data_IF_180372594274
#
_entry.id   IF_180372594274
#
_cell.length_a   1.000
_cell.length_b   1.000
_cell.length_c   1.000
_cell.angle_alpha   90.00
_cell.angle_beta   90.00
_cell.angle_gamma   90.00
#
_symmetry.space_group_name_H-M   'P 1'
#
loop_
_entity.id
_entity.type
_entity.pdbx_description
1 polymer ?
#
# COMPACT_ATOMS: atom_id res chain seq x y z
N UNK A 1 3.59 -2.26 3.20
CA UNK A 1 3.41 -1.74 4.51
C UNK A 1 4.40 -3.06 5.29
N UNK A 2 5.49 -2.46 6.66
CA UNK A 2 5.80 -3.62 7.50
C UNK A 2 5.46 -3.38 9.09
N UNK A 3 5.21 -4.58 9.28
CA UNK A 3 3.92 -4.76 10.83
C UNK A 3 5.09 -5.20 11.86
N UNK A 4 6.09 -3.89 12.88
CA UNK A 4 6.53 -4.58 13.87
C UNK A 4 5.64 -4.91 15.25
N UNK A 5 6.22 -6.05 15.70
CA UNK A 5 5.53 -6.19 17.70
C UNK A 5 6.73 -6.25 17.90
N UNK A 6 6.97 -5.24 19.05
CA UNK A 6 8.13 -5.16 20.06
C UNK A 6 9.32 -4.84 19.52
N UNK A 7 9.42 -4.42 18.61
CA UNK A 7 10.59 -4.29 17.74
C UNK A 7 11.11 -5.04 16.52
N UNK A 8 10.19 -6.48 16.17
CA UNK A 8 10.72 -6.86 15.62
C UNK A 8 9.47 -6.93 14.13
N UNK A 9 9.93 -7.57 13.15
CA UNK A 9 9.05 -6.99 11.78
C UNK A 9 8.03 -8.87 11.86
N UNK A 10 7.14 -8.63 12.05
CA UNK A 10 6.30 -9.93 11.99
C UNK A 10 5.34 -10.34 10.42
N UNK A 11 5.01 -9.11 9.95
CA UNK A 11 4.04 -9.23 8.95
C UNK A 11 4.32 -8.49 7.65
N UNK A 12 4.25 -8.16 6.44
CA UNK A 12 4.58 -7.51 5.24
C UNK A 12 2.82 -7.84 4.25
N UNK A 13 2.59 -6.53 4.11
CA UNK A 13 0.98 -6.07 3.01
C UNK A 13 2.03 -5.98 1.58
N UNK A 14 2.00 -6.47 0.97
CA UNK A 14 2.09 -6.44 -0.50
C UNK A 14 0.99 -5.77 -1.57
N UNK A 15 0.75 -4.51 -1.88
CA UNK A 15 -0.12 -3.78 -2.07
C UNK A 15 -0.65 -4.57 -4.05
N UNK A 16 -1.52 -4.55 -4.39
CA UNK A 16 -1.78 -5.03 -5.80
C UNK A 16 -3.13 -4.59 -6.05
N UNK A 17 -3.38 -3.41 -7.23
CA UNK A 17 -4.48 -3.25 -7.53
C UNK A 17 -5.18 -2.71 -6.49
N UNK A 18 -6.55 -3.09 -6.85
CA UNK A 18 -7.83 -2.89 -5.51
C UNK A 18 -7.34 -3.46 -4.26
N UNK A 19 -6.57 -4.26 -4.26
CA UNK A 19 -5.84 -5.03 -2.13
C UNK A 19 -5.05 -5.47 -1.97
N UNK A 20 -4.30 -6.51 -2.31
CA UNK A 20 -2.86 -6.88 -2.18
C UNK A 20 -2.91 -8.44 -1.37
N UNK A 21 -1.73 -8.62 -0.68
CA UNK A 21 -1.99 -9.77 0.78
C UNK A 21 -0.81 -9.32 1.23
N UNK A 22 -1.34 -10.20 2.44
CA UNK A 22 0.17 -10.40 3.39
C UNK A 22 0.01 -11.59 3.92
N UNK A 23 1.72 -11.39 4.17
CA UNK A 23 2.43 -12.34 4.50
C UNK A 23 3.04 -12.30 5.73
N UNK A 24 3.90 -13.49 6.51
CA UNK A 24 4.62 -13.59 7.08
C UNK A 24 6.06 -13.46 7.04
N UNK A 25 6.49 -12.42 7.70
CA UNK A 25 7.19 -11.88 7.40
C UNK A 25 8.82 -12.69 6.96
N UNK A 26 8.77 -13.97 8.03
CA UNK A 26 10.05 -15.08 8.05
C UNK A 26 10.08 -15.65 6.89
N UNK A 27 8.42 -15.35 6.19
CA UNK A 27 8.63 -16.60 4.87
C UNK A 27 9.29 -15.89 3.67
N UNK A 28 9.18 -14.74 4.09
CA UNK A 28 9.81 -13.71 3.07
C UNK A 28 11.12 -14.14 2.35
N UNK A 29 11.55 -13.76 1.31
CA UNK A 29 13.13 -14.02 0.46
C UNK A 29 13.57 -12.75 1.01
N UNK A 30 14.72 -12.84 1.32
CA UNK A 30 15.45 -11.55 2.04
C UNK A 30 16.71 -11.30 0.70
N UNK A 31 17.16 -10.26 1.06
CA UNK A 31 18.56 -10.03 0.58
C UNK A 31 19.10 -10.44 0.86
N UNK A 32 20.46 -10.32 0.15
CA UNK A 32 21.84 -10.90 1.13
C UNK A 32 22.14 -10.57 2.49
N UNK A 33 21.67 -9.77 2.76
CA UNK A 33 22.13 -9.81 4.49
C UNK A 33 20.95 -10.28 5.09
N UNK A 34 19.79 -10.96 4.51
CA UNK A 34 19.09 -12.01 5.08
C UNK A 34 17.93 -10.99 6.14
N UNK A 35 18.12 -9.96 6.00
CA UNK A 35 16.99 -9.15 6.99
C UNK A 35 16.14 -8.24 6.24
N UNK A 36 16.37 -7.75 4.92
CA UNK A 36 15.17 -7.02 3.98
C UNK A 36 14.28 -7.50 3.16
N UNK A 37 12.95 -7.90 3.55
CA UNK A 37 12.53 -8.50 2.21
C UNK A 37 12.32 -8.03 0.87
N UNK A 38 12.41 -9.23 -0.33
CA UNK A 38 12.29 -8.60 -1.88
C UNK A 38 11.09 -7.96 -2.28
N UNK A 39 10.88 -7.45 -2.83
CA UNK A 39 9.25 -7.38 -3.58
C UNK A 39 10.11 -6.98 -5.03
N UNK A 40 8.74 -7.59 -5.71
CA UNK A 40 8.70 -8.16 -7.14
C UNK A 40 7.39 -6.98 -7.81
N UNK A 41 7.84 -5.84 -9.01
CA UNK A 41 7.18 -5.29 -9.16
C UNK A 41 6.59 -5.92 -10.31
N UNK A 42 5.35 -5.68 -10.80
CA UNK A 42 4.78 -5.66 -11.92
C UNK A 42 5.05 -4.92 -12.91
N UNK A 43 5.89 -5.93 -14.22
CA UNK A 43 5.94 -5.39 -15.33
C UNK A 43 4.97 -4.64 -16.10
N UNK A 44 4.54 -2.67 -16.40
CA UNK A 44 3.68 -2.44 -16.47
C UNK A 44 2.40 -1.97 -15.80
N UNK A 45 2.68 -2.18 -14.32
CA UNK A 45 1.90 -2.16 -13.10
C UNK A 45 2.45 -1.47 -11.84
N UNK A 46 1.51 -1.06 -11.05
CA UNK A 46 1.92 -0.52 -9.47
C UNK A 46 1.97 -1.76 -8.20
N UNK A 47 1.36 -3.21 -9.05
CA UNK A 47 1.40 -4.19 -8.21
C UNK A 47 2.81 -4.21 -7.49
N UNK A 48 2.83 -5.02 -5.92
CA UNK A 48 3.99 -5.30 -5.73
C UNK A 48 3.83 -6.95 -4.97
N UNK A 49 4.54 -7.74 -5.47
CA UNK A 49 4.22 -9.20 -5.12
C UNK A 49 5.50 -9.69 -4.20
N UNK A 50 5.58 -10.74 -3.46
CA UNK A 50 6.10 -11.35 -2.67
C UNK A 50 7.13 -12.64 -2.98
N UNK A 51 6.41 -12.86 -4.87
CA UNK A 51 7.19 -13.87 -5.34
C UNK A 51 7.32 -13.13 -6.89
N UNK A 52 8.34 -13.80 -7.66
CA UNK A 52 8.45 -13.95 -9.15
C UNK A 52 7.97 -14.35 -9.79
N UNK A 53 7.44 -14.18 -10.85
CA UNK A 53 6.48 -15.20 -12.24
C UNK A 53 5.05 -14.66 -12.24
N UNK A 54 4.59 -15.50 -12.45
CA UNK A 54 2.95 -14.78 -12.84
C UNK A 54 1.87 -15.19 -11.76
N UNK A 55 1.02 -14.26 -11.51
CA UNK A 55 0.42 -13.58 -10.61
C UNK A 55 -1.48 -12.99 -11.46
N UNK A 56 -1.86 -14.43 -11.58
CA UNK A 56 -3.51 -13.89 -11.46
C UNK A 56 -4.04 -13.28 -10.73
N UNK A 57 -4.80 -12.18 -10.77
CA UNK A 57 -5.54 -11.24 -9.73
C UNK A 57 -7.31 -11.09 -10.24
N UNK A 58 -7.45 -11.93 -11.10
CA UNK A 58 -9.21 -12.21 -11.65
C UNK A 58 -10.05 -11.91 -10.40
N UNK A 59 -9.76 -12.83 -9.66
CA UNK A 59 -10.35 -12.69 -8.64
C UNK A 59 -9.74 -12.53 -7.09
N UNK A 60 -10.18 -11.55 -6.65
CA UNK A 60 -9.44 -10.93 -5.27
C UNK A 60 -9.01 -11.71 -4.08
N UNK A 61 -7.86 -12.05 -3.82
CA UNK A 61 -7.47 -13.00 -2.56
C UNK A 61 -7.23 -14.68 -3.15
N UNK A 62 -7.39 -14.46 -4.02
CA UNK A 62 -7.54 -16.27 -5.03
C UNK A 62 -6.85 -16.16 -6.11
N UNK A 63 -5.61 -17.11 -6.05
CA UNK A 63 -4.24 -16.91 -6.78
C UNK A 63 -4.55 -18.59 -7.57
N UNK A 64 -5.17 -17.90 -8.90
CA UNK A 64 -5.58 -19.19 -9.91
C UNK A 64 -4.53 -19.98 -9.97
N UNK A 65 -4.24 -21.11 -10.34
CA UNK A 65 -3.51 -22.00 -11.10
C UNK A 65 -2.75 -22.03 -12.29
N UNK A 66 -4.21 -21.20 -13.14
CA UNK A 66 -3.48 -21.22 -14.39
C UNK A 66 -4.12 -19.87 -14.81
N UNK A 67 -3.41 -18.62 -15.48
CA UNK A 67 -4.07 -17.14 -15.82
C UNK A 67 -5.21 -17.49 -16.68
N UNK A 68 -5.98 -16.49 -15.68
CA UNK A 68 -7.58 -16.20 -16.59
C UNK A 68 -7.74 -14.90 -17.73
N UNK A 69 -8.06 -13.87 -16.82
CA UNK A 69 -8.21 -12.50 -17.83
C UNK A 69 -7.04 -11.40 -17.53
N UNK A 70 -7.02 -11.11 -15.87
CA UNK A 70 -6.18 -10.14 -15.23
C UNK A 70 -4.76 -10.64 -14.56
N UNK A 71 -3.76 -10.49 -14.99
CA UNK A 71 -2.82 -11.24 -15.36
C UNK A 71 -1.05 -10.48 -15.12
N UNK A 72 -0.34 -9.99 -13.64
CA UNK A 72 1.21 -9.60 -14.05
C UNK A 72 1.80 -10.17 -14.16
N UNK A 73 2.87 -10.09 -14.93
CA UNK A 73 4.32 -11.17 -14.76
C UNK A 73 4.83 -9.89 -13.93
N UNK A 74 6.06 -10.49 -12.84
CA UNK A 74 7.03 -9.92 -12.12
C UNK A 74 8.12 -10.96 -12.57
N UNK A 75 9.86 -10.05 -12.00
CA UNK A 75 11.03 -11.02 -12.48
C UNK A 75 11.62 -10.20 -11.57
N UNK A 76 12.81 -10.98 -10.89
CA UNK A 76 13.91 -10.54 -9.76
C UNK A 76 14.50 -8.84 -10.42
N UNK A 77 14.84 -8.80 -11.69
CA UNK A 77 15.08 -7.86 -12.22
C UNK A 77 16.70 -6.99 -11.33
N UNK A 78 17.05 -6.09 -11.87
CA UNK A 78 17.81 -5.23 -11.10
C UNK A 78 17.53 -4.96 -9.93
N UNK A 79 18.15 -5.10 -8.33
CA UNK A 79 18.04 -4.59 -6.84
C UNK A 79 17.74 -3.29 -6.95
N UNK A 80 16.45 -3.17 -6.58
CA UNK A 80 16.80 -1.22 -6.28
C UNK A 80 16.30 -0.75 -5.13
N UNK A 81 17.59 -0.23 -4.04
CA UNK A 81 17.27 0.19 -3.13
C UNK A 81 16.77 1.34 -2.67
N UNK A 82 15.25 0.83 -2.12
CA UNK A 82 14.59 2.95 -1.75
C UNK A 82 15.07 3.49 -0.78
N UNK A 83 15.42 2.47 0.18
CA UNK A 83 16.12 3.56 1.26
C UNK A 83 17.43 4.60 1.23
N UNK A 84 18.31 4.32 -0.04
CA UNK A 84 19.32 5.04 -0.40
C UNK A 84 18.72 6.40 -1.15
N UNK A 85 17.45 6.20 -1.52
CA UNK A 85 17.06 7.52 -2.19
C UNK A 85 15.44 7.80 -1.66
N UNK A 86 15.14 8.03 -0.30
CA UNK A 86 13.75 7.95 0.53
C UNK A 86 14.17 9.09 1.39
N UNK A 87 12.77 9.62 1.55
CA UNK A 87 12.47 10.48 2.77
C UNK A 87 11.67 9.77 4.26
N UNK A 88 11.70 10.16 4.97
CA UNK A 88 11.03 9.01 6.43
C UNK A 88 10.33 9.96 6.66
N UNK A 89 9.40 10.31 7.63
CA UNK A 89 8.23 10.20 8.07
C UNK A 89 7.84 9.64 9.58
N UNK A 90 7.51 10.40 10.75
CA UNK A 90 7.24 9.85 11.68
C UNK A 90 5.11 10.12 10.85
N UNK A 91 4.31 9.59 11.16
CA UNK A 91 3.10 9.72 11.16
C UNK A 91 2.69 10.15 12.65
N UNK A 92 1.87 11.11 12.95
CA UNK A 92 1.13 11.19 14.67
C UNK A 92 -0.29 11.07 14.03
N UNK A 93 -1.70 9.71 14.10
CA UNK A 93 -2.78 9.50 14.04
C UNK A 93 -3.52 11.07 14.52
N UNK A 94 -4.16 11.28 14.06
CA UNK A 94 -5.52 12.30 14.72
C UNK A 94 -6.09 11.41 16.29
N UNK A 95 -5.99 12.63 17.06
CA UNK A 95 -6.25 12.07 18.57
C UNK A 95 -7.58 12.75 19.01
N UNK A 96 -8.59 11.91 19.15
CA UNK A 96 -9.71 12.37 19.90
C UNK A 96 -9.49 12.49 21.39
N UNK A 97 -9.47 13.48 22.13
CA UNK A 97 -9.44 13.49 24.20
C UNK A 97 -10.38 13.94 24.33
N UNK A 98 -11.23 13.11 25.45
CA UNK A 98 -12.54 13.37 26.22
C UNK A 98 -12.17 14.38 27.02
N UNK A 99 -13.28 15.30 27.38
CA UNK A 99 -12.97 16.33 28.57
C UNK A 99 -12.96 15.75 29.82
N UNK A 100 -12.14 15.73 30.41
CA UNK A 100 -12.08 15.30 32.08
C UNK A 100 -13.01 15.32 32.70
N UNK A 101 -13.32 17.05 32.76
CA UNK A 101 -14.39 17.25 33.75
C UNK A 101 -15.39 17.03 33.26
N UNK A 102 -16.16 16.70 32.34
CA UNK A 102 -17.28 16.88 31.80
C UNK A 102 -17.36 15.79 30.53
N UNK A 103 -17.59 14.41 30.26
CA UNK A 103 -17.75 13.68 29.62
C UNK A 103 -18.60 13.46 28.60
N UNK A 104 -20.06 14.72 28.56
CA UNK A 104 -20.71 14.49 27.61
C UNK A 104 -20.47 15.65 26.61
N UNK A 105 -19.17 16.66 27.12
CA UNK A 105 -18.75 17.94 26.00
C UNK A 105 -18.64 17.17 25.10
N UNK A 106 -18.34 17.64 23.78
CA UNK A 106 -17.60 16.87 22.47
C UNK A 106 -16.20 17.08 22.84
N UNK A 107 -15.52 15.77 22.31
CA UNK A 107 -14.00 15.80 22.57
C UNK A 107 -13.14 16.99 21.81
N UNK A 108 -11.64 17.12 22.13
CA UNK A 108 -10.78 17.84 21.58
C UNK A 108 -10.45 17.22 20.93
N UNK A 109 -10.15 17.37 19.49
CA UNK A 109 -9.48 16.70 18.22
C UNK A 109 -7.99 17.61 18.04
N UNK A 110 -7.09 16.92 17.98
CA UNK A 110 -5.97 17.08 17.41
C UNK A 110 -5.66 16.36 16.29
N UNK A 111 -5.35 16.65 15.36
CA UNK A 111 -5.83 16.77 14.02
C UNK A 111 -4.62 16.02 13.78
N UNK A 112 -3.95 14.47 12.79
CA UNK A 112 -2.93 14.21 12.05
C UNK A 112 -1.87 14.79 11.87
N UNK A 113 -0.74 14.69 11.80
CA UNK A 113 0.43 15.30 11.62
C UNK A 113 1.53 14.55 11.08
N UNK A 114 2.27 15.03 10.40
CA UNK A 114 3.81 13.98 9.98
C UNK A 114 4.60 14.54 10.55
N UNK A 115 6.01 14.56 11.15
CA UNK A 115 6.94 14.71 11.41
C UNK A 115 8.26 14.28 10.57
N UNK A 116 9.43 15.08 9.87
CA UNK A 116 10.34 14.56 9.24
C UNK A 116 11.52 14.10 10.26
N UNK A 117 12.35 12.94 9.68
CA UNK A 117 13.14 12.43 10.16
C UNK A 117 14.55 13.06 10.21
N UNK A 118 14.76 14.04 8.63
CA UNK A 118 16.01 14.83 8.97
C UNK A 118 14.91 16.15 8.88
N UNK A 119 15.43 17.13 9.53
CA UNK A 119 15.16 18.20 10.05
C UNK A 119 14.94 18.81 8.63
N UNK A 120 14.30 20.02 7.80
CA UNK A 120 14.35 20.63 6.81
C UNK A 120 13.78 19.85 5.70
N UNK A 121 13.34 18.85 5.93
CA UNK A 121 12.54 17.69 4.81
C UNK A 121 10.98 18.53 4.38
N UNK A 122 10.88 18.39 3.28
CA UNK A 122 9.10 19.40 2.75
C UNK A 122 8.57 18.08 3.62
N UNK A 123 7.70 18.52 4.20
CA UNK A 123 6.36 18.02 5.12
C UNK A 123 4.77 18.32 4.42
N UNK A 124 4.90 19.82 3.50
CA UNK A 124 3.35 19.89 3.10
C UNK A 124 2.79 19.06 2.08
N UNK A 125 3.27 18.73 1.05
CA UNK A 125 2.96 17.74 0.02
C UNK A 125 2.62 16.79 0.42
N UNK A 126 2.36 15.55 1.90
CA UNK A 126 1.91 14.64 2.41
C UNK A 126 0.61 15.46 2.43
N UNK A 127 -0.20 16.56 3.35
CA UNK A 127 -1.34 17.12 3.53
C UNK A 127 -2.14 17.42 2.40
N UNK A 128 -1.60 16.39 0.76
CA UNK A 128 -2.52 16.78 -0.14
C UNK A 128 -3.38 16.20 -0.42
N UNK A 129 -4.89 16.53 -0.11
CA UNK A 129 -6.00 16.04 -0.13
C UNK A 129 -6.69 15.54 -1.73
N UNK A 130 -5.79 15.49 -2.78
CA UNK A 130 -6.44 15.86 -4.04
C UNK A 130 -5.69 14.40 -4.90
N UNK A 131 -5.87 14.33 -6.15
CA UNK A 131 -5.00 13.22 -6.77
C UNK A 131 -3.43 13.46 -7.21
N UNK A 132 -2.94 12.35 -7.16
CA UNK A 132 -1.44 12.38 -7.74
C UNK A 132 -1.82 12.10 -9.19
N UNK A 133 -1.07 12.81 -10.09
CA UNK A 133 -1.08 12.85 -11.85
C UNK A 133 -2.25 13.02 -12.45
N UNK A 134 -2.18 12.51 -13.72
CA UNK A 134 -3.28 13.05 -14.35
C UNK A 134 -4.71 12.76 -13.53
N UNK A 135 -5.59 13.88 -14.68
CA UNK A 135 -7.06 13.41 -14.50
C UNK A 135 -7.36 12.95 -15.34
N UNK A 136 -8.57 11.50 -15.10
CA UNK A 136 -9.11 10.75 -16.14
C UNK A 136 -9.87 11.26 -17.08
N UNK A 137 -9.68 11.35 -18.30
CA UNK A 137 -10.07 11.86 -19.76
C UNK A 137 -11.50 11.84 -19.25
N UNK A 138 -12.49 12.76 -20.12
CA UNK A 138 -13.81 12.21 -20.00
C UNK A 138 -13.89 10.43 -20.68
N UNK A 139 -15.40 10.54 -21.11
CA UNK A 139 -15.79 9.15 -21.51
C UNK A 139 -16.08 9.66 -23.49
N UNK A 140 -15.91 10.62 -23.46
CA UNK A 140 -16.11 11.25 -25.24
C UNK A 140 -14.80 11.38 -25.67
N UNK A 141 -14.16 10.97 -24.69
CA UNK A 141 -12.59 11.71 -25.13
C UNK A 141 -11.64 10.76 -26.49
N UNK A 142 -11.63 11.46 -27.13
CA UNK A 142 -11.14 9.50 -28.52
C UNK A 142 -10.28 8.92 -28.32
N UNK A 143 -9.21 9.67 -27.30
CA UNK A 143 -8.14 8.33 -26.81
C UNK A 143 -8.62 7.58 -25.53
N UNK A 144 -9.68 7.80 -25.15
CA UNK A 144 -10.31 7.09 -23.73
C UNK A 144 -11.40 5.99 -24.39
N UNK A 145 -10.34 4.75 -23.93
CA UNK A 145 -11.06 3.32 -24.37
C UNK A 145 -11.82 2.48 -22.81
N UNK A 146 -12.75 1.85 -23.11
CA UNK A 146 -13.56 1.61 -22.13
C UNK A 146 -13.31 0.08 -22.31
N UNK A 147 -13.61 -0.85 -21.07
CA UNK A 147 -13.68 -2.09 -21.38
C UNK A 147 -14.31 -3.16 -20.35
N UNK A 148 -15.00 -3.28 -20.39
CA UNK A 148 -16.37 -3.94 -19.32
C UNK A 148 -15.98 -3.10 -18.08
N UNK A 149 -16.50 -1.68 -18.35
CA UNK A 149 -16.61 -0.68 -17.15
C UNK A 149 -14.94 -0.51 -16.67
N UNK A 150 -14.49 -0.62 -17.13
CA UNK A 150 -12.82 0.05 -16.81
C UNK A 150 -12.12 1.04 -17.55
N UNK A 151 -11.92 1.76 -17.37
CA UNK A 151 -11.23 3.08 -18.29
C UNK A 151 -9.84 3.07 -18.58
N UNK A 152 -9.17 3.04 -19.62
CA UNK A 152 -7.84 3.39 -19.86
C UNK A 152 -7.05 3.93 -19.24
N UNK A 153 -7.36 5.81 -19.44
CA UNK A 153 -7.02 6.60 -18.47
C UNK A 153 -7.96 7.18 -17.48
N UNK A 154 -7.53 6.81 -15.96
CA UNK A 154 -8.21 6.89 -14.51
C UNK A 154 -7.29 8.10 -14.17
N UNK A 155 -8.03 8.53 -13.04
CA UNK A 155 -7.46 9.66 -12.14
C UNK A 155 -6.49 9.42 -11.14
N UNK A 156 -5.33 9.32 -11.08
CA UNK A 156 -4.24 9.18 -10.33
C UNK A 156 -4.48 8.76 -9.15
N UNK A 157 -3.94 8.44 -8.11
CA UNK A 157 -4.20 7.59 -6.46
C UNK A 157 -3.97 8.99 -5.57
N UNK A 158 -5.04 8.91 -4.37
CA UNK A 158 -4.87 9.91 -3.50
C UNK A 158 -3.92 10.15 -2.90
N UNK A 159 -3.14 10.92 -1.79
CA UNK A 159 -1.63 11.14 -1.56
C UNK A 159 -2.26 10.34 -0.43
N UNK A 160 -0.84 10.54 0.62
CA UNK A 160 -0.57 9.43 1.73
C UNK A 160 -1.51 9.97 3.38
N UNK A 161 -1.78 10.82 3.25
CA UNK A 161 -2.98 11.20 4.24
C UNK A 161 -4.08 10.70 3.87
N UNK A 162 -4.53 10.26 3.18
CA UNK A 162 -5.89 9.35 3.09
C UNK A 162 -5.67 8.52 2.61
N UNK A 163 -4.42 7.46 3.24
CA UNK A 163 -4.37 6.26 3.45
C UNK A 163 -4.45 5.64 4.86
N UNK A 164 -4.88 4.93 5.33
CA UNK A 164 -5.08 3.95 6.49
C UNK A 164 -3.76 3.63 7.56
N UNK A 165 -3.14 4.95 7.52
CA UNK A 165 -1.27 4.81 8.10
C UNK A 165 -1.73 4.68 9.75
N UNK A 166 -2.95 4.28 10.72
CA UNK A 166 -2.76 4.26 11.59
C UNK A 166 -3.62 2.68 11.51
N UNK A 167 -3.86 1.97 10.68
CA UNK A 167 -4.79 1.06 10.69
C UNK A 167 -3.91 -0.16 11.90
N UNK A 168 -4.90 -1.04 12.62
CA UNK A 168 -4.44 -1.75 13.34
C UNK A 168 -3.84 -3.05 12.95
N UNK A 169 -4.42 -3.28 11.53
CA UNK A 169 -4.11 -4.96 11.34
C UNK A 169 -3.01 -4.68 10.36
N UNK A 170 -2.48 -6.24 9.66
CA UNK A 170 -1.57 -5.58 8.47
C UNK A 170 -2.24 -5.04 7.58
N UNK A 171 -3.55 -5.80 7.18
CA UNK A 171 -4.23 -5.69 5.77
C UNK A 171 -4.63 -4.33 5.89
N UNK A 172 -5.35 -3.92 4.76
CA UNK A 172 -6.27 -2.78 5.07
C UNK A 172 -7.48 -2.87 5.56
N UNK A 173 -8.62 -2.01 6.20
CA UNK A 173 -9.64 -2.34 6.72
C UNK A 173 -10.54 -1.49 5.54
N UNK A 174 -11.05 -2.24 4.33
CA UNK A 174 -11.83 -2.60 3.33
C UNK A 174 -13.30 -3.46 3.02
N UNK A 175 -13.41 -4.37 4.43
CA UNK A 175 -14.49 -5.14 4.11
C UNK A 175 -13.96 -6.41 3.47
N UNK A 176 -12.81 -6.90 3.33
CA UNK A 176 -12.24 -7.82 2.95
C UNK A 176 -11.37 -8.83 3.81
N UNK A 177 -11.84 -9.87 3.80
CA UNK A 177 -10.90 -10.84 5.11
C UNK A 177 -9.33 -10.64 4.63
N UNK A 178 -8.98 -10.19 6.35
CA UNK A 178 -7.68 -10.24 6.24
C UNK A 178 -6.95 -11.65 6.42
N UNK A 179 -6.10 -12.19 5.31
CA UNK A 179 -5.52 -13.83 5.38
C UNK A 179 -4.58 -13.40 5.12
N UNK A 180 -3.32 -13.76 7.02
CA UNK A 180 -2.03 -14.14 6.39
C UNK A 180 -1.82 -15.44 6.09
N UNK A 181 -0.54 -14.80 5.26
CA UNK A 181 -0.15 -16.16 4.75
C UNK A 181 1.02 -16.68 5.44
N UNK A 182 1.25 -17.97 5.67
CA UNK A 182 2.35 -18.75 6.23
C UNK A 182 3.27 -19.15 5.67
N UNK A 183 2.75 -19.43 3.70
CA UNK A 183 3.57 -19.91 2.81
C UNK A 183 3.64 -18.88 1.86
N UNK A 184 4.85 -18.56 1.00
CA UNK A 184 5.22 -18.48 -0.33
C UNK A 184 4.60 -19.26 -1.49
N UNK A 185 3.51 -18.76 -1.61
CA UNK A 185 3.23 -19.46 -3.18
C UNK A 185 2.28 -18.08 -3.82
N UNK A 186 2.36 -18.18 -5.46
CA UNK A 186 1.70 -17.21 -5.94
C UNK A 186 -0.29 -16.87 -5.76
#
# INVERSE_FOLDING_TARGET
MVRFVNGEPKYVWYSQHSNGEAFQYRILKKDKSGKRPLAYCANGSHAMYATPGIHDHTIPNLNLPLPFLLVDETNAGPLYDPLLNAWYYTYHPAVSTPNPTDPKSPPTVTPASFTPFLGGTPVSWLYFQGRWGDEQYPDKDKRQKQLAGNRKYVGGPTGPEDKQLDRKNVCPDNGQQCILRGVLAP
#
